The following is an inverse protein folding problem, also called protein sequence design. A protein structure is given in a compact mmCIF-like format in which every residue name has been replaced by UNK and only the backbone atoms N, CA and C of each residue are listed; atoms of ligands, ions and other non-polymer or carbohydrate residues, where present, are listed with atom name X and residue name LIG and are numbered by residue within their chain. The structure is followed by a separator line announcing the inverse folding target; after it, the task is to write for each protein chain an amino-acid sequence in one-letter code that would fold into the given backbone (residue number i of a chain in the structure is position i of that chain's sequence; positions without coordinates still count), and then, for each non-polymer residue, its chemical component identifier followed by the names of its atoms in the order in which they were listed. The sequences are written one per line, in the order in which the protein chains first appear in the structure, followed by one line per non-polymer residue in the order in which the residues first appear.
data_IF_046016820845
#
_entry.id   IF_046016820845
#
_cell.length_a   1.000
_cell.length_b   1.000
_cell.length_c   1.000
_cell.angle_alpha   90.00
_cell.angle_beta   90.00
_cell.angle_gamma   90.00
#
_symmetry.space_group_name_H-M   'P 1'
#
loop_
_entity.id
_entity.type
_entity.pdbx_description
1 polymer ?
#
# COMPACT_ATOMS: atom_id res chain seq x y z
N UNK A 1 1.32 -11.25 13.40
CA UNK A 1 0.61 -10.41 12.66
C UNK A 1 0.29 -10.58 11.32
N UNK A 2 -0.37 -10.63 10.77
CA UNK A 2 -0.74 -11.29 9.06
C UNK A 2 -0.33 -10.70 8.44
N UNK A 3 -0.14 -9.50 8.44
CA UNK A 3 0.72 -8.41 7.81
C UNK A 3 2.37 -9.14 7.40
N UNK A 4 3.19 -9.23 8.47
CA UNK A 4 3.97 -9.74 8.61
C UNK A 4 4.50 -11.51 8.02
N UNK A 5 3.12 -11.82 8.19
CA UNK A 5 3.10 -13.50 7.39
C UNK A 5 3.13 -13.21 5.66
N UNK A 6 2.29 -12.36 5.15
CA UNK A 6 1.88 -12.40 4.15
C UNK A 6 3.55 -11.56 3.35
N UNK A 7 3.72 -10.54 4.09
CA UNK A 7 5.63 -10.19 3.45
C UNK A 7 6.69 -11.13 3.34
N UNK A 8 6.66 -12.06 4.49
CA UNK A 8 7.84 -12.73 4.79
C UNK A 8 7.64 -14.16 3.92
N UNK A 9 6.56 -14.68 3.58
CA UNK A 9 6.05 -15.55 3.34
C UNK A 9 5.12 -15.74 1.89
N UNK A 10 4.73 -14.64 1.04
CA UNK A 10 3.56 -13.79 0.11
C UNK A 10 2.58 -15.26 0.47
N UNK A 11 1.81 -15.56 1.66
CA UNK A 11 1.06 -16.35 1.98
C UNK A 11 0.20 -15.56 2.65
N UNK A 12 -1.00 -16.12 1.91
CA UNK A 12 -2.44 -15.65 3.06
C UNK A 12 -2.56 -16.34 4.46
N UNK A 13 -2.39 -15.74 5.23
CA UNK A 13 -2.43 -16.07 6.57
C UNK A 13 -3.81 -17.17 7.29
N UNK A 14 -4.60 -17.84 6.41
CA UNK A 14 -5.85 -18.60 6.67
C UNK A 14 -5.55 -18.91 7.83
N UNK A 15 -4.24 -19.75 8.31
CA UNK A 15 -4.20 -20.85 9.25
C UNK A 15 -4.24 -19.76 10.64
N UNK A 16 -3.88 -18.96 10.23
CA UNK A 16 -3.49 -18.02 11.67
C UNK A 16 -5.23 -16.89 12.00
N UNK A 17 -5.90 -17.70 10.66
CA UNK A 17 -7.72 -17.08 10.91
C UNK A 17 -7.83 -16.03 10.23
N UNK A 18 -6.93 -15.03 9.85
CA UNK A 18 -7.24 -14.35 8.36
C UNK A 18 -8.26 -14.89 7.15
N UNK A 19 -9.29 -14.21 7.22
CA UNK A 19 -10.06 -14.20 6.02
C UNK A 19 -10.48 -13.10 5.43
N UNK A 20 -10.55 -13.66 4.45
CA UNK A 20 -11.20 -12.66 2.85
C UNK A 20 -12.05 -11.89 3.33
N UNK A 21 -12.07 -10.24 2.90
CA UNK A 21 -12.75 -9.16 3.51
C UNK A 21 -14.61 -9.54 3.25
N UNK A 22 -15.41 -9.61 3.97
CA UNK A 22 -16.90 -9.66 3.43
C UNK A 22 -16.99 -8.42 2.65
N UNK A 23 -16.05 -6.97 3.41
CA UNK A 23 -16.81 -5.63 2.48
C UNK A 23 -15.62 -5.54 1.40
N UNK A 24 -16.30 -5.20 0.08
CA UNK A 24 -15.07 -4.32 -0.75
C UNK A 24 -14.55 -3.52 -0.80
N UNK A 25 -13.42 -3.91 -1.10
CA UNK A 25 -12.01 -2.86 -0.69
C UNK A 25 -12.11 -1.64 -2.25
N UNK A 26 -12.46 -0.97 -2.17
CA UNK A 26 -12.59 0.05 -3.03
C UNK A 26 -12.01 1.52 -2.93
N UNK A 27 -11.42 2.37 -3.90
CA UNK A 27 -10.88 3.66 -4.02
C UNK A 27 -11.42 4.56 -2.69
N UNK A 28 -12.90 4.10 -2.58
CA UNK A 28 -13.87 5.51 -1.11
C UNK A 28 -13.52 4.66 -0.14
N UNK A 29 -13.43 3.31 -0.09
CA UNK A 29 -12.53 2.50 1.79
C UNK A 29 -11.17 2.76 1.55
N UNK A 30 -10.38 3.07 0.93
CA UNK A 30 -8.91 2.93 1.11
C UNK A 30 -8.69 4.51 1.02
N UNK A 31 -9.51 5.14 0.27
CA UNK A 31 -8.50 6.98 0.35
C UNK A 31 -8.85 7.98 1.98
N UNK A 32 -9.71 7.10 2.97
CA UNK A 32 -9.21 7.75 3.86
C UNK A 32 -8.45 7.84 4.89
N UNK A 33 -7.92 6.00 4.62
CA UNK A 33 -6.83 5.22 5.38
C UNK A 33 -5.49 6.11 4.98
N UNK A 34 -5.71 6.15 3.56
CA UNK A 34 -4.29 6.52 2.64
C UNK A 34 -4.19 8.02 3.44
N UNK A 35 -4.99 9.01 3.20
CA UNK A 35 -4.98 10.57 3.62
C UNK A 35 -4.36 10.31 4.78
N UNK A 36 -5.51 10.00 5.75
CA UNK A 36 -4.60 9.84 7.34
C UNK A 36 -2.87 9.35 7.52
N UNK A 37 -2.64 8.63 6.66
CA UNK A 37 -1.64 7.91 7.03
C UNK A 37 -0.44 8.93 6.12
N UNK A 38 -0.89 9.58 5.31
CA UNK A 38 0.12 11.32 4.39
C UNK A 38 -0.07 12.00 5.39
N UNK A 39 -0.66 12.29 6.41
CA UNK A 39 -1.08 13.41 7.11
C UNK A 39 -0.23 12.79 8.22
N UNK A 40 -0.34 11.81 8.88
CA UNK A 40 0.41 10.89 10.05
C UNK A 40 1.58 10.66 9.91
N UNK A 41 1.98 10.63 8.46
CA UNK A 41 3.82 10.75 8.21
C UNK A 41 4.31 11.81 8.52
N UNK A 42 4.86 12.39 9.89
CA UNK A 42 6.11 13.42 9.71
C UNK A 42 7.31 13.16 8.88
N UNK A 43 6.95 13.02 7.14
CA UNK A 43 8.05 12.76 6.19
C UNK A 43 7.30 14.73 5.23
N UNK A 44 8.19 15.58 5.04
CA UNK A 44 8.23 15.85 4.35
C UNK A 44 8.64 15.30 3.22
N UNK A 45 8.72 16.09 2.09
CA UNK A 45 8.85 15.30 1.09
C UNK A 45 10.41 15.64 0.61
N UNK A 46 11.29 14.23 0.72
CA UNK A 46 12.19 13.98 0.34
C UNK A 46 12.53 13.50 -1.15
N UNK A 47 13.55 14.42 -1.76
CA UNK A 47 14.03 14.22 -2.86
C UNK A 47 13.25 14.95 -3.77
N UNK A 48 13.85 15.20 -5.35
CA UNK A 48 13.00 15.75 -6.11
C UNK A 48 11.43 14.74 -6.59
N UNK A 49 10.86 15.29 -7.68
CA UNK A 49 9.70 14.01 -8.02
C UNK A 49 9.93 13.64 -9.02
N UNK A 50 10.21 12.02 -8.52
CA UNK A 50 10.92 10.85 -9.40
C UNK A 50 9.65 10.74 -10.80
N UNK A 51 10.26 10.94 -12.25
CA UNK A 51 9.58 10.98 -13.16
C UNK A 51 9.04 9.49 -13.11
N UNK A 52 7.76 9.15 -13.61
CA UNK A 52 7.61 7.92 -14.05
C UNK A 52 8.00 7.36 -15.29
N UNK A 53 8.66 6.46 -15.68
CA UNK A 53 10.04 5.54 -16.36
C UNK A 53 8.27 4.57 -17.11
N UNK A 54 8.38 4.85 -18.15
CA UNK A 54 7.85 4.35 -18.99
C UNK A 54 8.65 3.23 -20.37
N UNK A 55 9.84 3.18 -20.14
CA UNK A 55 10.49 2.51 -21.04
C UNK A 55 12.34 3.04 -20.88
N UNK A 56 13.30 2.59 -21.59
CA UNK A 56 14.26 3.01 -21.43
C UNK A 56 14.67 4.45 -21.29
N UNK A 57 14.28 5.14 -22.48
CA UNK A 57 14.00 6.54 -22.92
C UNK A 57 12.74 7.46 -22.84
N UNK A 58 11.59 6.99 -22.08
CA UNK A 58 10.86 7.59 -22.04
C UNK A 58 10.37 7.85 -20.33
N UNK A 59 10.05 9.35 -20.24
CA UNK A 59 10.11 9.81 -18.94
C UNK A 59 8.81 10.50 -18.78
N UNK A 60 7.58 11.06 -18.03
CA UNK A 60 7.00 12.34 -17.88
C UNK A 60 7.62 13.14 -17.38
#
# INVERSE_FOLDING_TARGET
SFVQIFFREERLPIAEGWSRSKTMITTETMSPIQNLAIQTANGGPTQACEPLVFGPNATL
#
